data_IF_176861394649
#
_entry.id   IF_176861394649
#
_cell.length_a   1.000
_cell.length_b   1.000
_cell.length_c   1.000
_cell.angle_alpha   90.00
_cell.angle_beta   90.00
_cell.angle_gamma   90.00
#
_symmetry.space_group_name_H-M   'P 1'
#
loop_
_entity.id
_entity.type
_entity.pdbx_description
1 polymer ?
#
# COMPACT_ATOMS: atom_id res chain seq x y z
N UNK A 1 -24.74 -13.01 3.90
CA UNK A 1 -23.68 -14.34 3.21
C UNK A 1 -22.32 -14.16 3.73
N UNK A 2 -21.60 -15.08 4.18
CA UNK A 2 -20.28 -15.14 4.59
C UNK A 2 -19.20 -15.39 2.95
N UNK A 3 -19.15 -14.27 2.57
CA UNK A 3 -18.20 -14.69 0.77
C UNK A 3 -16.53 -14.90 1.24
N UNK A 4 -16.30 -14.61 2.68
CA UNK A 4 -15.12 -15.31 2.91
C UNK A 4 -14.74 -16.18 2.50
N UNK A 5 -13.30 -16.56 1.99
CA UNK A 5 -13.39 -18.24 1.85
C UNK A 5 -11.70 -18.13 2.32
N UNK A 6 -10.97 -19.46 2.02
CA UNK A 6 -9.94 -19.40 3.06
C UNK A 6 -8.95 -19.33 2.26
N UNK A 7 -7.51 -18.85 1.71
CA UNK A 7 -6.11 -18.77 0.73
C UNK A 7 -4.83 -18.77 1.26
N UNK A 8 -3.72 -19.47 1.14
CA UNK A 8 -3.13 -19.50 1.71
C UNK A 8 -1.79 -18.27 1.02
N UNK A 9 -1.14 -17.59 1.54
CA UNK A 9 -0.34 -17.03 1.20
C UNK A 9 1.14 -17.47 1.48
N UNK A 10 2.18 -17.73 0.60
CA UNK A 10 3.62 -17.45 0.92
C UNK A 10 4.23 -16.04 1.03
N UNK A 11 4.93 -15.99 1.64
CA UNK A 11 5.68 -14.99 2.66
C UNK A 11 6.61 -15.32 3.39
N UNK A 12 8.07 -15.11 2.29
CA UNK A 12 9.53 -14.91 3.60
C UNK A 12 9.58 -16.45 3.35
N UNK A 13 8.88 -17.88 2.95
CA UNK A 13 9.09 -18.84 2.05
C UNK A 13 8.57 -19.66 3.11
N UNK A 14 7.21 -19.11 4.21
CA UNK A 14 6.14 -19.57 5.00
C UNK A 14 4.82 -19.56 4.48
N UNK A 15 4.13 -20.27 4.53
CA UNK A 15 2.70 -20.05 3.93
C UNK A 15 1.85 -19.79 5.53
N UNK A 16 1.17 -19.04 5.03
CA UNK A 16 -0.07 -18.50 6.04
C UNK A 16 -1.12 -18.17 5.29
N UNK A 17 -2.51 -19.26 6.19
CA UNK A 17 -3.12 -19.09 6.02
C UNK A 17 -4.69 -18.02 6.30
N UNK A 18 -5.34 -17.32 4.95
CA UNK A 18 -6.05 -16.24 5.31
C UNK A 18 -7.72 -16.36 4.64
N UNK A 19 -8.35 -15.74 5.50
CA UNK A 19 -10.00 -15.53 5.28
C UNK A 19 -9.91 -14.25 4.74
N UNK A 20 -10.47 -14.40 3.22
CA UNK A 20 -10.75 -12.82 2.84
C UNK A 20 -11.38 -13.10 1.67
N UNK A 21 -12.18 -12.33 1.01
CA UNK A 21 -13.47 -12.16 0.15
C UNK A 21 -12.96 -12.31 -0.68
N UNK A 22 -13.90 -12.81 -1.93
CA UNK A 22 -13.26 -13.07 -2.91
C UNK A 22 -12.93 -12.24 -3.89
N UNK A 23 -13.50 -11.01 -3.52
CA UNK A 23 -13.60 -9.59 -4.12
C UNK A 23 -11.94 -8.58 -4.14
N UNK A 24 -11.46 -9.54 -2.82
CA UNK A 24 -9.72 -8.94 -2.51
C UNK A 24 -9.05 -9.73 -2.57
N UNK A 25 -8.95 -11.52 -3.22
CA UNK A 25 -8.40 -12.25 -3.48
C UNK A 25 -6.92 -11.78 -4.52
N UNK A 26 -7.24 -10.79 -5.40
CA UNK A 26 -6.39 -10.72 -6.40
C UNK A 26 -5.01 -9.16 -5.80
N UNK A 27 -5.83 -8.51 -5.01
CA UNK A 27 -4.96 -7.65 -4.16
C UNK A 27 -4.23 -8.17 -3.33
N UNK A 28 -4.86 -8.84 -3.03
CA UNK A 28 -3.81 -9.47 -1.09
C UNK A 28 -3.00 -10.54 -1.89
N UNK A 29 -3.09 -10.74 -2.99
CA UNK A 29 -1.73 -11.79 -3.84
C UNK A 29 -0.76 -10.95 -4.25
N UNK A 30 -1.03 -10.42 -4.86
CA UNK A 30 -0.39 -8.89 -5.35
C UNK A 30 0.26 -8.12 -4.06
N UNK A 31 -0.06 -8.16 -2.62
CA UNK A 31 0.37 -7.44 -1.97
C UNK A 31 1.69 -8.43 -1.34
N UNK A 32 0.92 -9.65 -1.50
CA UNK A 32 2.23 -11.00 -0.77
C UNK A 32 2.93 -10.74 -1.80
N UNK A 33 3.05 -11.05 -3.17
CA UNK A 33 4.18 -10.75 -4.13
C UNK A 33 5.00 -9.80 -4.08
N UNK A 34 4.20 -8.21 -3.82
CA UNK A 34 5.15 -7.14 -3.15
C UNK A 34 5.93 -7.25 -2.15
N UNK A 35 5.60 -7.87 -1.29
CA UNK A 35 6.07 -7.88 -0.19
C UNK A 35 7.52 -9.11 -0.30
N UNK A 36 7.48 -10.05 -0.93
CA UNK A 36 8.59 -11.20 -1.67
C UNK A 36 9.65 -10.65 -2.03
N UNK A 37 9.25 -9.66 -3.06
CA UNK A 37 9.77 -8.57 -4.06
C UNK A 37 10.80 -7.64 -3.28
N UNK A 38 10.27 -7.06 -2.15
CA UNK A 38 11.22 -6.53 -1.35
C UNK A 38 12.16 -6.71 -0.36
N UNK A 39 11.52 -8.29 -0.15
CA UNK A 39 12.86 -9.31 0.70
C UNK A 39 13.68 -9.40 -0.12
N UNK A 40 13.32 -9.82 -1.45
CA UNK A 40 14.29 -11.08 -2.12
C UNK A 40 15.38 -9.68 -2.43
N UNK A 41 15.20 -8.02 -2.54
CA UNK A 41 16.27 -6.80 -3.30
C UNK A 41 16.59 -6.51 -1.54
N UNK A 42 16.49 -6.88 -0.42
CA UNK A 42 17.30 -6.55 0.89
C UNK A 42 18.06 -7.92 1.22
N UNK A 43 17.83 -9.27 0.70
CA UNK A 43 18.24 -10.55 0.73
C UNK A 43 19.52 -9.98 -0.07
N UNK A 44 19.36 -9.69 -1.13
CA UNK A 44 20.65 -9.28 -2.15
C UNK A 44 21.49 -8.44 -1.90
N UNK A 45 20.92 -7.25 -0.99
CA UNK A 45 21.71 -6.36 -1.20
C UNK A 45 22.56 -6.27 0.23
N UNK A 46 21.87 -7.01 1.32
CA UNK A 46 22.16 -6.60 2.66
C UNK A 46 22.76 -8.69 2.90
N UNK A 47 22.40 -9.71 2.53
CA UNK A 47 22.47 -11.18 2.79
C UNK A 47 23.90 -11.76 3.41
N UNK A 48 24.70 -10.75 2.74
CA UNK A 48 26.32 -10.99 3.50
C UNK A 48 26.44 -10.59 4.75
N UNK A 49 25.93 -9.93 5.53
CA UNK A 49 26.06 -9.03 6.93
C UNK A 49 25.51 -9.94 7.24
N UNK A 50 26.01 -10.51 8.08
CA UNK A 50 25.28 -11.75 9.12
C UNK A 50 24.82 -11.30 10.52
N UNK A 51 24.78 -9.92 10.72
CA UNK A 51 24.10 -9.21 11.42
C UNK A 51 22.54 -9.04 11.19
N UNK A 52 22.35 -9.34 9.97
CA UNK A 52 20.97 -8.91 9.82
C UNK A 52 20.55 -10.25 9.82
N UNK A 53 19.06 -10.45 10.37
CA UNK A 53 18.07 -11.49 9.90
C UNK A 53 16.77 -11.48 9.00
N UNK A 54 16.13 -12.09 8.86
CA UNK A 54 14.96 -11.95 8.15
C UNK A 54 13.93 -11.41 8.76
N UNK A 55 14.18 -11.26 10.29
CA UNK A 55 13.44 -9.98 11.25
C UNK A 55 13.82 -8.53 10.67
N UNK A 56 15.08 -8.23 10.18
CA UNK A 56 15.65 -7.21 9.56
C UNK A 56 15.02 -6.69 7.87
N UNK A 57 14.74 -7.63 7.52
CA UNK A 57 14.74 -7.54 6.18
C UNK A 57 13.35 -7.53 6.08
N UNK A 58 12.31 -7.99 6.64
CA UNK A 58 10.68 -7.61 7.22
C UNK A 58 10.36 -6.48 7.81
N UNK A 59 11.43 -6.17 8.84
CA UNK A 59 10.96 -4.13 9.37
C UNK A 59 11.45 -3.32 7.89
N UNK A 60 12.48 -3.72 7.27
CA UNK A 60 12.50 -2.83 6.56
C UNK A 60 11.52 -2.78 5.06
N UNK A 61 11.16 -3.79 4.77
CA UNK A 61 10.05 -4.00 3.75
C UNK A 61 8.69 -3.00 4.45
N UNK A 62 8.39 -3.73 5.67
CA UNK A 62 7.44 -2.67 6.35
C UNK A 62 7.34 -1.24 6.48
N UNK A 63 8.63 -0.94 6.53
CA UNK A 63 9.08 0.41 6.69
C UNK A 63 9.05 0.92 5.53
N UNK A 64 9.07 0.30 4.59
CA UNK A 64 9.54 0.63 2.78
C UNK A 64 7.64 1.24 2.44
N UNK A 65 7.00 -0.27 2.69
CA UNK A 65 5.79 -0.37 2.24
C UNK A 65 4.62 0.96 3.11
N UNK A 66 4.94 0.90 4.45
CA UNK A 66 4.44 2.23 5.14
C UNK A 66 4.71 3.46 4.52
N UNK A 67 5.52 4.16 4.34
CA UNK A 67 6.38 5.46 4.31
C UNK A 67 5.56 5.54 2.50
N UNK A 68 5.72 4.30 1.57
CA UNK A 68 5.23 4.77 0.18
C UNK A 68 3.50 4.99 0.32
N UNK A 69 2.64 4.29 1.01
CA UNK A 69 1.19 4.22 1.15
C UNK A 69 0.93 5.67 2.19
N UNK A 70 1.84 6.25 3.16
CA UNK A 70 1.63 7.45 3.56
C UNK A 70 1.82 8.71 2.90
N UNK A 71 2.79 8.80 2.12
CA UNK A 71 3.13 9.34 1.26
C UNK A 71 2.27 9.46 -0.43
N UNK A 72 1.26 8.70 -0.49
CA UNK A 72 0.30 8.50 -1.43
C UNK A 72 -0.70 9.06 -1.16
N UNK A 73 -1.07 8.35 0.34
CA UNK A 73 -2.38 9.28 1.15
C UNK A 73 -2.03 10.70 0.95
N UNK A 74 -0.96 11.01 1.67
CA UNK A 74 -0.90 12.99 1.53
C UNK A 74 -0.98 13.28 0.29
N UNK A 75 -1.04 12.98 -0.72
CA UNK A 75 -0.48 13.39 -2.42
C UNK A 75 -2.25 13.26 -2.61
N UNK A 76 -2.89 12.30 -2.15
CA UNK A 76 -4.52 11.72 -2.57
C UNK A 76 -5.17 13.29 -1.40
N UNK A 77 -4.95 13.25 -0.35
CA UNK A 77 -5.62 14.40 0.68
C UNK A 77 -5.43 15.84 -0.05
N UNK A 78 -3.80 16.51 -0.51
CA UNK A 78 -3.69 17.50 -1.22
C UNK A 78 -4.11 17.69 -2.22
N UNK A 79 -5.00 16.47 -3.04
CA UNK A 79 -5.06 16.89 -4.48
C UNK A 79 -6.75 16.98 -4.62
N UNK A 80 -7.33 16.70 -3.20
CA UNK A 80 -8.86 16.19 -2.92
C UNK A 80 -8.99 17.72 -2.51
N UNK A 81 -8.16 18.61 -1.23
CA UNK A 81 -8.15 19.71 -0.77
C UNK A 81 -8.00 20.69 -1.90
N UNK A 82 -7.54 20.43 -2.90
CA UNK A 82 -7.02 21.34 -3.72
C UNK A 82 -8.25 21.62 -4.85
N UNK A 83 -9.31 20.17 -5.16
CA UNK A 83 -10.31 19.80 -6.16
C UNK A 83 -11.17 21.19 -5.06
N UNK A 84 -11.31 20.57 -4.16
CA UNK A 84 -12.43 21.80 -3.23
C UNK A 84 -12.24 23.15 -3.33
N UNK A 85 -11.26 23.62 -3.09
CA UNK A 85 -10.57 24.93 -3.27
C UNK A 85 -10.73 25.72 -4.85
N UNK A 86 -11.27 24.57 -5.78
CA UNK A 86 -10.71 25.42 -6.77
C UNK A 86 -12.52 25.07 -7.75
N UNK A 87 -13.32 24.04 -6.58
CA UNK A 87 -14.88 24.40 -7.24
C UNK A 87 -14.98 25.78 -6.73
N UNK A 88 -14.92 26.51 -5.02
CA UNK A 88 -15.47 27.33 -4.47
C UNK A 88 -15.00 28.47 -5.32
N UNK A 89 -13.50 28.56 -5.90
CA UNK A 89 -13.35 29.68 -6.89
C UNK A 89 -13.95 29.86 -7.90
N UNK A 90 -14.24 28.76 -8.40
CA UNK A 90 -15.57 28.54 -10.05
C UNK A 90 -17.03 29.29 -9.57
N UNK A 91 -17.40 28.65 -8.48
CA UNK A 91 -18.50 28.93 -7.98
C UNK A 91 -18.79 30.80 -7.23
N UNK A 92 -17.49 31.29 -7.09
CA UNK A 92 -17.28 32.67 -6.85
C UNK A 92 -17.40 33.56 -7.87
N UNK A 93 -16.63 32.76 -9.11
CA UNK A 93 -16.26 33.71 -10.37
C UNK A 93 -17.97 33.45 -11.00
N UNK A 94 -18.25 32.94 -10.90
CA UNK A 94 -19.79 32.76 -11.57
C UNK A 94 -20.71 33.35 -10.94
N UNK A 95 -21.07 33.75 -9.95
CA UNK A 95 -21.74 34.65 -8.86
C UNK A 95 -21.31 36.11 -8.86
N UNK A 96 -19.80 36.26 -9.37
CA UNK A 96 -19.54 37.55 -9.48
C UNK A 96 -19.66 38.03 -10.71
N UNK A 97 -20.34 37.00 -11.85
CA UNK A 97 -19.90 37.13 -13.38
C UNK A 97 -21.85 37.75 -13.69
N UNK A 98 -22.51 36.90 -12.70
CA UNK A 98 -23.85 37.27 -12.79
C UNK A 98 -24.60 38.64 -12.63
N UNK A 99 -23.35 39.63 -12.55
CA UNK A 99 -24.28 41.01 -12.11
C UNK A 99 -24.41 41.80 -13.99
#
# INVERSE_FOLDING_TARGET
MNDKFKIHLEIAGRKYPLNIRREDEEIVRQAASLVNKKLATYREQFGKDKSKSIYDFLAMTAIDLSHAYLRLRETRDVEIFTGIVREIDEELDSYLNQK
#
